data_IF_334707123353
#
_entry.id   IF_334707123353
#
_cell.length_a   1.000
_cell.length_b   1.000
_cell.length_c   1.000
_cell.angle_alpha   90.00
_cell.angle_beta   90.00
_cell.angle_gamma   90.00
#
_symmetry.space_group_name_H-M   'P 1'
#
loop_
_entity.id
_entity.type
_entity.pdbx_description
1 polymer ?
#
# COMPACT_ATOMS: atom_id res chain seq x y z
N UNK A 1 21.14 10.08 -18.58
CA UNK A 1 20.99 10.37 -16.49
C UNK A 1 20.11 9.31 -15.97
N UNK A 2 20.07 8.26 -15.45
CA UNK A 2 19.10 6.99 -15.17
C UNK A 2 17.94 7.83 -14.28
N UNK A 3 16.89 8.11 -14.12
CA UNK A 3 15.70 8.43 -13.11
C UNK A 3 15.92 7.15 -12.46
N UNK A 4 16.49 7.59 -11.60
CA UNK A 4 16.10 6.54 -10.42
C UNK A 4 14.75 6.60 -9.62
N UNK A 5 13.59 6.23 -9.83
CA UNK A 5 12.58 6.35 -8.19
C UNK A 5 13.03 6.93 -7.10
N UNK A 6 13.03 8.22 -6.67
CA UNK A 6 12.96 8.29 -5.24
C UNK A 6 11.74 8.03 -5.05
N UNK A 7 11.65 7.21 -4.15
CA UNK A 7 10.71 6.42 -2.91
C UNK A 7 10.96 7.14 -2.08
N UNK A 8 10.28 8.08 -1.11
CA UNK A 8 10.56 8.66 0.14
C UNK A 8 9.85 8.49 1.32
N UNK A 9 10.73 7.67 2.43
CA UNK A 9 9.72 7.14 3.24
C UNK A 9 9.05 7.93 4.30
N UNK A 10 7.93 7.40 4.38
CA UNK A 10 6.80 8.41 5.59
C UNK A 10 6.79 7.67 6.65
N UNK A 11 6.77 6.38 6.62
CA UNK A 11 6.28 5.34 7.56
C UNK A 11 7.32 4.75 7.49
N UNK A 12 8.27 4.32 8.86
CA UNK A 12 8.66 2.91 8.99
C UNK A 12 8.78 2.54 10.88
N UNK A 13 7.96 0.92 10.36
CA UNK A 13 7.81 0.44 12.00
C UNK A 13 8.04 -0.65 11.62
N UNK A 14 8.40 -1.35 12.98
CA UNK A 14 8.51 -2.99 13.17
C UNK A 14 7.31 -3.22 13.73
N UNK A 15 6.62 -4.26 13.50
CA UNK A 15 5.48 -4.97 13.89
C UNK A 15 5.35 -6.30 13.67
N UNK A 16 4.44 -7.20 14.39
CA UNK A 16 4.54 -8.43 13.86
C UNK A 16 2.73 -8.83 13.55
N UNK A 17 3.28 -9.65 12.29
CA UNK A 17 2.08 -10.04 11.93
C UNK A 17 1.05 -11.14 12.91
N UNK A 18 -0.26 -10.32 12.76
CA UNK A 18 -1.41 -11.14 13.46
C UNK A 18 -1.30 -10.81 14.91
N UNK A 19 -0.81 -9.29 15.14
CA UNK A 19 -1.05 -8.44 16.48
C UNK A 19 -2.06 -6.82 16.04
N UNK A 20 -2.66 -7.07 16.57
CA UNK A 20 -3.55 -5.53 16.03
C UNK A 20 -2.42 -4.40 15.90
N UNK A 21 -2.57 -3.84 14.85
CA UNK A 21 -1.28 -2.96 14.00
C UNK A 21 -2.08 -1.90 13.29
N UNK A 22 -2.00 -0.60 13.45
CA UNK A 22 -2.70 0.62 12.68
C UNK A 22 -1.57 1.40 12.74
N UNK A 23 -1.34 2.06 10.93
CA UNK A 23 -0.03 2.90 10.80
C UNK A 23 -1.39 3.52 9.25
N UNK A 24 -1.04 4.48 10.02
CA UNK A 24 -1.76 5.84 8.90
C UNK A 24 -0.27 6.76 8.37
N UNK A 25 -0.41 7.09 6.67
CA UNK A 25 0.68 7.88 6.41
C UNK A 25 0.23 9.04 5.50
N UNK A 26 -0.03 10.17 5.33
CA UNK A 26 -0.47 11.00 4.77
C UNK A 26 0.50 11.99 3.73
N UNK A 27 0.59 12.18 2.67
CA UNK A 27 1.07 12.76 1.99
C UNK A 27 0.74 14.67 2.41
N UNK A 28 1.24 15.51 2.01
CA UNK A 28 1.31 17.04 1.89
C UNK A 28 -0.18 17.80 1.24
N UNK A 29 -0.45 16.93 0.12
CA UNK A 29 -1.35 17.24 -1.03
C UNK A 29 -2.88 16.18 -0.59
N UNK A 30 -2.69 15.80 0.72
CA UNK A 30 -4.06 15.32 1.42
C UNK A 30 -4.33 13.62 1.11
N UNK A 31 -3.08 13.43 -0.15
CA UNK A 31 -3.75 11.98 -0.45
C UNK A 31 -3.11 11.18 0.89
N UNK A 32 -3.86 9.85 1.07
CA UNK A 32 -3.26 8.99 2.37
C UNK A 32 -4.21 7.61 2.32
N UNK A 33 -3.06 6.75 3.07
CA UNK A 33 -3.06 5.09 3.22
C UNK A 33 -3.04 4.80 4.65
N UNK A 34 -3.97 3.86 4.31
CA UNK A 34 -4.11 3.35 6.36
C UNK A 34 -3.44 1.58 6.26
N UNK A 35 -2.43 1.00 6.44
CA UNK A 35 -1.97 -0.58 6.71
C UNK A 35 -2.62 -0.88 8.04
N UNK A 36 -4.04 -2.02 7.95
CA UNK A 36 -4.29 -2.40 8.74
C UNK A 36 -4.23 -3.87 9.06
N UNK A 37 -3.87 -4.64 10.16
CA UNK A 37 -3.19 -5.82 10.72
C UNK A 37 -4.79 -6.31 11.61
N UNK A 38 -5.75 -6.83 10.94
CA UNK A 38 -6.41 -6.78 12.38
C UNK A 38 -6.54 -7.90 12.98
N UNK A 39 -5.53 -8.63 13.02
CA UNK A 39 -5.31 -10.48 14.10
C UNK A 39 -5.59 -11.43 13.23
N UNK A 40 -6.18 -11.31 11.97
CA UNK A 40 -6.83 -12.14 10.72
C UNK A 40 -6.06 -11.73 9.63
N UNK A 41 -5.98 -10.33 8.82
CA UNK A 41 -6.09 -10.45 7.75
C UNK A 41 -5.04 -9.04 7.82
N UNK A 42 -4.20 -8.64 6.72
CA UNK A 42 -2.93 -7.28 6.38
C UNK A 42 -4.23 -6.86 5.30
N UNK A 43 -4.50 -5.77 5.59
CA UNK A 43 -5.57 -4.86 4.62
C UNK A 43 -4.19 -3.58 4.26
N UNK A 44 -4.54 -2.77 3.11
CA UNK A 44 -3.77 -1.95 2.89
C UNK A 44 -5.01 -0.67 2.19
N UNK A 45 -5.10 0.21 2.60
CA UNK A 45 -6.38 0.90 2.03
C UNK A 45 -5.97 2.48 1.53
N UNK A 46 -6.39 3.02 0.48
CA UNK A 46 -6.55 4.47 0.13
C UNK A 46 -7.43 5.07 0.95
N UNK A 47 -7.34 5.88 1.45
CA UNK A 47 -8.33 6.48 2.36
C UNK A 47 -8.60 8.43 1.73
N UNK A 48 -9.82 8.60 2.03
CA UNK A 48 -10.10 10.04 2.20
C UNK A 48 -10.07 11.00 3.83
N UNK A 49 -9.71 11.35 4.28
CA UNK A 49 -9.85 11.92 5.56
C UNK A 49 -10.12 13.22 5.52
N UNK A 50 -11.28 13.64 4.83
CA UNK A 50 -11.79 15.50 4.68
C UNK A 50 -12.39 15.49 6.18
N UNK A 51 -13.50 15.02 6.25
CA UNK A 51 -15.13 14.69 7.37
C UNK A 51 -14.98 13.80 8.31
N UNK A 52 -14.96 12.72 7.57
CA UNK A 52 -14.74 11.16 8.46
C UNK A 52 -13.99 10.29 7.51
N UNK A 53 -13.52 9.77 7.99
CA UNK A 53 -11.90 8.57 7.97
C UNK A 53 -12.99 7.87 6.36
N UNK A 54 -12.97 7.64 5.50
CA UNK A 54 -14.02 6.92 4.25
C UNK A 54 -12.71 6.20 3.52
N UNK A 55 -13.18 4.93 3.51
CA UNK A 55 -12.20 4.54 2.59
C UNK A 55 -12.37 4.14 1.10
N UNK A 56 -11.16 4.37 0.36
CA UNK A 56 -11.45 4.47 -1.23
C UNK A 56 -11.63 3.61 -1.46
N UNK A 57 -10.63 2.90 -1.44
CA UNK A 57 -10.24 1.63 -1.77
C UNK A 57 -9.14 0.61 -0.77
N UNK A 58 -9.49 -0.92 -1.28
CA UNK A 58 -8.72 -1.54 0.23
C UNK A 58 -7.92 -2.78 -1.15
N UNK A 59 -7.21 -3.09 -0.61
CA UNK A 59 -6.12 -4.08 -0.90
C UNK A 59 -5.75 -4.99 0.32
N UNK A 60 -5.78 -6.48 -0.28
CA UNK A 60 -5.77 -7.58 0.23
C UNK A 60 -4.18 -7.77 0.84
N UNK A 61 -3.44 -7.83 1.75
CA UNK A 61 -2.23 -7.77 1.93
C UNK A 61 -1.66 -9.45 1.83
N UNK A 62 -2.26 -10.28 2.94
CA UNK A 62 -1.94 -11.53 3.33
C UNK A 62 -3.01 -11.93 4.75
N UNK A 63 -3.14 -13.16 4.44
CA UNK A 63 -3.69 -13.71 5.74
C UNK A 63 -3.06 -14.12 6.47
N UNK A 64 -3.05 -14.18 8.34
CA UNK A 64 -2.03 -14.50 8.97
C UNK A 64 -2.31 -15.95 9.08
N UNK A 65 -2.87 -16.45 8.88
CA UNK A 65 -2.95 -18.25 8.73
C UNK A 65 -2.04 -18.53 7.64
N UNK A 66 -1.44 -17.58 6.60
CA UNK A 66 -0.73 -17.89 5.67
C UNK A 66 0.61 -17.54 5.84
N UNK A 67 0.93 -16.71 6.73
CA UNK A 67 2.39 -16.01 7.00
C UNK A 67 3.09 -17.19 8.11
N UNK A 68 4.12 -17.89 7.35
CA UNK A 68 4.52 -18.60 7.55
C UNK A 68 5.99 -18.33 9.05
N UNK A 69 6.44 -17.08 8.94
CA UNK A 69 7.61 -16.71 10.19
C UNK A 69 6.98 -15.22 10.86
N UNK A 70 5.13 -15.45 11.02
CA UNK A 70 4.68 -14.70 11.84
C UNK A 70 4.89 -13.88 13.10
N UNK A 71 5.59 -15.00 13.67
CA UNK A 71 6.36 -15.09 15.18
C UNK A 71 7.36 -14.01 14.96
N UNK A 72 8.21 -13.73 13.93
CA UNK A 72 9.57 -12.61 14.02
C UNK A 72 8.83 -11.44 13.79
N UNK A 73 9.22 -10.54 14.70
CA UNK A 73 9.48 -8.76 14.04
C UNK A 73 9.65 -8.77 12.46
N UNK A 74 8.56 -8.09 11.92
CA UNK A 74 8.78 -7.43 10.56
C UNK A 74 8.41 -6.18 10.35
N UNK A 75 9.45 -4.92 9.56
CA UNK A 75 9.68 -4.19 9.27
C UNK A 75 8.66 -3.70 8.11
N UNK A 76 8.03 -3.03 8.65
CA UNK A 76 6.96 -1.99 7.38
C UNK A 76 7.66 -0.55 7.25
N UNK A 77 7.16 -0.58 5.95
CA UNK A 77 7.25 0.96 5.27
C UNK A 77 6.44 1.26 4.58
N UNK A 78 6.02 2.45 4.79
CA UNK A 78 4.97 3.49 3.42
C UNK A 78 5.95 4.41 2.92
N UNK A 79 6.24 4.17 1.78
CA UNK A 79 6.71 5.09 0.59
C UNK A 79 5.49 5.90 -0.14
N UNK A 80 6.18 7.32 -0.12
CA UNK A 80 5.75 7.82 -1.21
C UNK A 80 6.87 8.41 -2.79
N UNK A 81 6.30 8.39 -3.76
CA UNK A 81 6.65 9.18 -5.17
C UNK A 81 6.77 10.79 -4.56
N UNK A 82 8.23 11.67 -4.89
CA UNK A 82 8.39 13.18 -4.86
C UNK A 82 7.07 13.45 -4.96
N UNK A 83 5.97 13.58 -6.00
CA UNK A 83 4.84 14.03 -6.49
C UNK A 83 3.68 13.51 -5.90
N UNK A 84 3.75 12.65 -4.68
CA UNK A 84 3.10 12.25 -3.58
C UNK A 84 1.62 12.23 -4.24
N UNK A 85 2.05 11.49 -5.33
CA UNK A 85 0.88 10.61 -6.68
C UNK A 85 0.79 9.17 -6.00
N UNK A 86 1.37 8.50 -5.55
CA UNK A 86 1.75 7.05 -5.42
C UNK A 86 2.06 6.97 -3.63
N UNK A 87 1.52 5.58 -3.09
CA UNK A 87 1.67 5.13 -2.17
C UNK A 87 2.47 3.90 -2.19
N UNK A 88 3.46 3.40 -1.97
CA UNK A 88 3.73 1.76 -2.01
C UNK A 88 3.80 1.35 -0.60
N UNK A 89 3.38 -0.01 -0.30
CA UNK A 89 3.72 -0.60 1.37
C UNK A 89 4.42 -2.02 0.52
N UNK A 90 5.65 -1.21 1.56
CA UNK A 90 6.88 -2.49 1.68
C UNK A 90 6.80 -3.38 3.07
N UNK A 91 6.71 -4.42 2.97
CA UNK A 91 6.94 -5.45 4.15
C UNK A 91 8.46 -5.91 4.19
N UNK A 92 9.36 -5.73 5.04
CA UNK A 92 10.69 -6.57 5.25
C UNK A 92 11.21 -6.69 3.56
N UNK A 93 11.15 -4.76 3.10
CA UNK A 93 11.67 -4.93 1.79
C UNK A 93 11.02 -5.19 0.64
N UNK A 94 10.17 -5.64 0.39
CA UNK A 94 9.31 -6.61 -0.58
C UNK A 94 8.17 -5.59 -0.04
N UNK A 95 8.04 -5.14 -2.24
CA UNK A 95 6.20 -4.24 -2.13
C UNK A 95 5.48 -5.06 -2.24
N UNK A 96 4.58 -5.11 -1.32
CA UNK A 96 3.00 -5.93 -1.28
C UNK A 96 2.02 -5.31 -2.09
N UNK A 97 1.87 -4.25 -2.07
CA UNK A 97 1.07 -2.92 -2.56
C UNK A 97 1.55 -1.63 -3.17
N UNK A 98 0.56 -1.09 -4.11
CA UNK A 98 0.76 0.50 -4.42
C UNK A 98 -0.86 0.89 -4.29
N UNK A 99 -0.70 1.92 -4.20
CA UNK A 99 -2.26 2.88 -4.80
C UNK A 99 -1.63 4.39 -5.24
N UNK A 100 -2.00 4.52 -6.63
CA UNK A 100 -2.22 5.21 -7.72
C UNK A 100 -2.97 6.38 -7.54
N UNK A 101 -2.85 7.67 -7.38
CA UNK A 101 -4.02 8.53 -7.12
C UNK A 101 -4.59 9.55 -8.06
N UNK A 102 -3.41 9.45 -8.84
CA UNK A 102 -3.50 10.30 -10.26
C UNK A 102 -4.30 9.37 -11.20
N UNK A 103 -3.87 8.10 -11.26
CA UNK A 103 -5.09 7.12 -12.36
C UNK A 103 -6.34 6.46 -11.43
N UNK A 104 -6.27 6.60 -10.28
CA UNK A 104 -7.25 6.01 -9.20
C UNK A 104 -7.18 4.14 -9.07
N UNK A 105 -6.01 3.95 -9.35
CA UNK A 105 -5.76 2.70 -9.30
C UNK A 105 -4.73 1.53 -7.77
N UNK A 106 -5.16 0.95 -7.54
CA UNK A 106 -4.61 0.00 -6.63
C UNK A 106 -4.45 -1.47 -7.09
N UNK A 107 -3.39 -1.89 -6.36
CA UNK A 107 -1.97 -3.10 -7.42
C UNK A 107 -1.73 -3.40 -6.07
N UNK A 108 -1.84 -5.14 -5.66
CA UNK A 108 -1.45 -5.84 -4.77
C UNK A 108 -0.69 -6.98 -5.37
N UNK A 109 -0.07 -7.46 -4.83
CA UNK A 109 0.64 -8.95 -5.14
C UNK A 109 -0.42 -10.19 -5.61
N UNK A 110 -1.38 -10.52 -5.26
CA UNK A 110 -2.45 -11.44 -5.45
C UNK A 110 -4.09 -10.92 -6.54
N UNK A 111 -3.54 -9.72 -6.46
CA UNK A 111 -5.02 -8.89 -7.24
C UNK A 111 -5.73 -8.80 -6.34
N UNK A 112 -6.16 -8.98 -5.38
CA UNK A 112 -7.67 -9.25 -4.57
C UNK A 112 -8.15 -7.70 -3.64
N UNK A 113 -9.04 -7.21 -3.36
CA UNK A 113 -10.27 -7.85 -4.09
C UNK A 113 -10.27 -7.56 -5.65
N UNK A 114 -11.41 -8.10 -6.19
CA UNK A 114 -12.05 -7.74 -7.69
C UNK A 114 -12.55 -5.78 -7.49
N UNK A 115 -11.89 -5.10 -8.18
CA UNK A 115 -12.84 -3.93 -8.12
C UNK A 115 -14.28 -4.08 -8.36
N UNK A 116 -14.69 -3.47 -6.88
CA UNK A 116 -16.33 -3.19 -6.80
C UNK A 116 -16.82 -1.54 -6.29
N UNK A 117 -15.75 -0.78 -5.59
CA UNK A 117 -15.41 0.48 -5.86
C UNK A 117 -15.83 1.50 -7.00
N UNK A 118 -16.51 2.81 -6.36
CA UNK A 118 -16.68 3.93 -7.50
C UNK A 118 -15.14 4.58 -7.49
N UNK A 119 -14.14 4.28 -6.44
CA UNK A 119 -13.38 4.96 -6.92
C UNK A 119 -11.95 4.23 -7.62
N UNK A 120 -12.11 3.33 -7.36
CA UNK A 120 -11.08 2.64 -8.59
C UNK A 120 -11.04 2.26 -10.05
N UNK A 121 -10.63 2.92 -11.25
CA UNK A 121 -10.95 2.44 -12.26
C UNK A 121 -10.27 1.67 -13.31
N UNK A 122 -9.55 1.01 -12.82
CA UNK A 122 -8.87 -0.38 -13.40
C UNK A 122 -9.41 -1.66 -12.87
N UNK A 123 -9.34 -2.47 -13.81
CA UNK A 123 -9.50 -4.31 -13.68
C UNK A 123 -8.62 -5.14 -13.20
N UNK A 124 -7.08 -4.99 -14.05
CA UNK A 124 -6.31 -5.75 -13.76
C UNK A 124 -5.12 -4.79 -12.48
N UNK A 125 -5.14 -5.75 -11.43
CA UNK A 125 -4.74 -5.25 -10.06
C UNK A 125 -3.58 -5.71 -9.56
N UNK A 126 -3.21 -7.39 -10.76
CA UNK A 126 -1.94 -7.99 -9.92
C UNK A 126 -0.48 -6.76 -9.81
N UNK A 127 0.31 -6.76 -9.14
CA UNK A 127 1.02 -6.30 -8.68
C UNK A 127 2.73 -7.11 -9.18
N UNK A 128 3.06 -7.13 -10.34
CA UNK A 128 4.36 -7.54 -10.58
C UNK A 128 5.56 -6.55 -10.64
N UNK A 129 6.78 -7.11 -10.51
CA UNK A 129 7.52 -6.57 -10.53
C UNK A 129 8.27 -5.67 -11.60
N UNK A 130 7.79 -5.48 -12.72
CA UNK A 130 8.09 -4.81 -13.98
C UNK A 130 6.76 -3.34 -13.53
N UNK A 131 5.78 -3.84 -13.08
CA UNK A 131 5.06 -2.80 -12.81
C UNK A 131 5.71 -1.94 -11.55
N UNK A 132 5.92 -2.49 -10.73
CA UNK A 132 6.78 -1.58 -9.92
C UNK A 132 7.97 -0.89 -10.22
N UNK A 133 8.20 -1.38 -11.67
CA UNK A 133 9.82 -0.61 -11.89
C UNK A 133 9.08 0.50 -12.89
N UNK A 134 7.36 0.60 -13.41
CA UNK A 134 7.00 1.44 -14.59
C UNK A 134 6.43 2.49 -13.50
N UNK A 135 5.54 1.93 -12.13
CA UNK A 135 5.17 2.88 -10.96
C UNK A 135 5.94 3.76 -10.44
N UNK A 136 7.23 2.83 -9.88
CA UNK A 136 8.10 3.97 -9.27
C UNK A 136 9.04 4.86 -9.87
N UNK A 137 8.99 5.02 -11.05
CA UNK A 137 9.34 6.04 -12.16
C UNK A 137 8.61 7.60 -12.28
N UNK A 138 9.49 8.72 -11.89
CA UNK A 138 8.86 9.58 -12.25
C UNK A 138 8.74 9.92 -13.84
N UNK A 139 7.02 10.42 -13.96
CA UNK A 139 6.45 10.47 -15.13
C UNK A 139 6.50 12.39 -15.02
#
# INVERSE_FOLDING_TARGET
MTDKPKLIIYEEQTFKVGEDTFIDSAAENNNAVVFEDNCETGYFYAVDRNDDLKVLDGLHIYNVSNVTEKHKPSTLKILWTEDESKAFLSINNYYHAVFDFKNKAGYCRNGFPETTNSWTKIKERKLTDTLIDDLSKNK
#
